data_IF_847181017490
#
_entry.id   IF_847181017490
#
_cell.length_a   1.000
_cell.length_b   1.000
_cell.length_c   1.000
_cell.angle_alpha   90.00
_cell.angle_beta   90.00
_cell.angle_gamma   90.00
#
_symmetry.space_group_name_H-M   'P 1'
#
loop_
_entity.id
_entity.type
_entity.pdbx_description
1 polymer ?
#
# COMPACT_ATOMS: atom_id res chain seq x y z
N UNK A 1 2.67 -10.90 15.28
CA UNK A 1 2.91 -9.75 14.53
C UNK A 1 1.70 -9.52 13.22
N UNK A 2 1.58 -8.21 13.36
CA UNK A 2 0.06 -7.74 12.88
C UNK A 2 0.47 -7.11 11.07
N UNK A 3 0.79 -7.68 10.61
CA UNK A 3 1.07 -7.51 9.38
C UNK A 3 0.02 -7.09 8.61
N UNK A 4 -0.66 -6.20 7.00
CA UNK A 4 -1.25 -6.11 6.37
C UNK A 4 -1.13 -5.48 5.24
N UNK A 5 -1.75 -5.48 4.02
CA UNK A 5 -1.90 -5.43 2.48
C UNK A 5 -2.07 -4.71 2.39
N UNK A 6 -1.34 -3.37 1.63
CA UNK A 6 -2.00 -2.23 1.04
C UNK A 6 -1.15 -1.49 -0.41
N UNK A 7 -1.84 -0.69 -1.12
CA UNK A 7 -0.52 -0.67 -2.08
C UNK A 7 0.55 0.81 -1.68
N UNK A 8 1.85 0.79 -2.67
CA UNK A 8 2.54 1.34 -2.50
C UNK A 8 2.29 2.97 -2.80
N UNK A 9 1.60 3.12 -3.15
CA UNK A 9 1.23 4.73 -3.72
C UNK A 9 -0.41 4.91 -4.65
N UNK A 10 -0.30 5.09 -5.74
CA UNK A 10 -1.61 5.10 -6.46
C UNK A 10 -1.45 4.29 -7.81
N UNK A 11 -2.46 3.79 -8.27
CA UNK A 11 -2.65 2.97 -9.64
C UNK A 11 -4.18 3.43 -10.33
N UNK A 12 -3.66 3.59 -11.50
CA UNK A 12 -4.90 3.75 -12.80
C UNK A 12 -4.65 2.28 -13.71
N UNK A 13 -5.86 1.94 -13.89
CA UNK A 13 -6.37 1.08 -14.76
C UNK A 13 -8.06 1.50 -15.53
N UNK A 14 -7.86 1.21 -17.16
CA UNK A 14 -9.07 1.46 -17.92
C UNK A 14 -9.40 0.14 -18.60
N UNK A 15 -10.45 0.06 -18.45
CA UNK A 15 -11.32 -1.09 -19.22
C UNK A 15 -12.47 -0.47 -20.36
N UNK A 16 -12.85 -1.33 -21.33
CA UNK A 16 -14.13 -0.75 -22.44
C UNK A 16 -14.88 -1.84 -22.27
N UNK A 17 -16.33 -1.70 -21.83
CA UNK A 17 -17.50 -2.86 -21.49
C UNK A 17 -18.79 -2.25 -22.45
N UNK A 18 -19.36 -2.57 -23.85
CA UNK A 18 -20.23 -2.30 -24.73
C UNK A 18 -19.75 -0.64 -24.76
N UNK A 19 -19.05 -0.47 -24.86
CA UNK A 19 -18.20 1.45 -25.66
C UNK A 19 -18.91 2.12 -24.24
N UNK A 20 -18.91 1.63 -23.06
CA UNK A 20 -18.82 2.34 -21.84
C UNK A 20 -17.28 2.06 -21.13
N UNK A 21 -16.50 3.35 -20.72
CA UNK A 21 -15.00 3.16 -20.21
C UNK A 21 -15.41 3.44 -18.80
N UNK A 22 -14.37 2.32 -18.13
CA UNK A 22 -14.41 2.54 -16.81
C UNK A 22 -12.94 2.85 -16.32
N UNK A 23 -12.40 3.90 -15.76
CA UNK A 23 -11.31 3.67 -15.22
C UNK A 23 -11.66 3.95 -13.36
N UNK A 24 -10.08 2.77 -13.09
CA UNK A 24 -10.44 2.87 -11.83
C UNK A 24 -9.22 3.24 -11.16
N UNK A 25 -9.20 4.47 -10.14
CA UNK A 25 -8.59 4.80 -10.05
C UNK A 25 -7.84 4.37 -8.34
N UNK A 26 -6.72 3.81 -8.29
CA UNK A 26 -6.88 3.32 -6.45
C UNK A 26 -5.70 4.10 -5.71
N UNK A 27 -5.90 4.25 -4.63
CA UNK A 27 -4.65 5.08 -3.72
C UNK A 27 -4.43 4.74 -2.46
N UNK A 28 -3.53 4.33 -1.93
CA UNK A 28 -3.10 4.45 -0.39
C UNK A 28 -3.84 5.50 0.85
N UNK A 29 -4.77 5.29 1.34
CA UNK A 29 -4.74 6.35 2.02
C UNK A 29 -5.52 5.46 3.69
N UNK A 30 -4.73 6.28 4.65
CA UNK A 30 -5.17 5.98 6.34
C UNK A 30 -6.00 5.93 7.02
N UNK A 31 -6.55 7.75 6.20
CA UNK A 31 -7.84 8.28 6.85
C UNK A 31 -9.35 8.50 6.28
N UNK A 32 -10.01 8.83 6.64
CA UNK A 32 -11.57 9.13 6.21
C UNK A 32 -11.00 10.47 4.94
N UNK A 33 -10.86 11.17 5.83
CA UNK A 33 -10.67 12.70 5.09
C UNK A 33 -9.68 12.42 3.87
N UNK A 34 -8.39 11.55 4.03
CA UNK A 34 -7.73 11.26 3.13
C UNK A 34 -8.45 10.89 1.63
N UNK A 35 -9.06 9.53 2.07
CA UNK A 35 -10.33 8.84 0.83
C UNK A 35 -11.01 9.57 0.48
N UNK A 36 -11.81 10.32 0.81
CA UNK A 36 -12.78 11.73 0.58
C UNK A 36 -11.65 12.77 -0.17
N UNK A 37 -10.40 12.99 0.21
CA UNK A 37 -9.85 13.94 -0.41
C UNK A 37 -9.50 13.43 -1.81
N UNK A 38 -8.91 12.39 -2.07
CA UNK A 38 -9.05 11.49 -3.16
C UNK A 38 -10.07 11.42 -4.08
N UNK A 39 -11.14 11.44 -3.45
CA UNK A 39 -12.57 11.04 -4.10
C UNK A 39 -13.10 12.17 -5.05
N UNK A 40 -12.76 13.74 -4.32
CA UNK A 40 -12.78 14.70 -5.18
C UNK A 40 -12.14 14.99 -5.72
N UNK A 41 -10.39 14.67 -6.02
CA UNK A 41 -9.33 15.38 -6.87
C UNK A 41 -9.99 14.00 -7.88
N UNK A 42 -10.19 12.58 -7.86
CA UNK A 42 -10.30 12.24 -9.15
C UNK A 42 -11.95 12.63 -9.65
N UNK A 43 -13.16 13.53 -8.89
CA UNK A 43 -14.47 14.04 -9.40
C UNK A 43 -13.55 15.13 -10.41
N UNK A 44 -12.50 16.11 -9.73
CA UNK A 44 -11.80 17.07 -10.02
C UNK A 44 -11.47 16.67 -11.57
N UNK A 45 -10.56 15.86 -11.62
CA UNK A 45 -9.82 15.05 -12.84
C UNK A 45 -11.06 14.93 -13.71
N UNK A 46 -12.61 14.06 -13.64
CA UNK A 46 -13.33 13.34 -14.53
C UNK A 46 -14.72 14.33 -14.49
N UNK A 47 -14.47 15.35 -14.85
CA UNK A 47 -15.91 16.72 -14.57
C UNK A 47 -17.18 16.03 -15.44
N UNK A 48 -16.71 15.39 -16.48
CA UNK A 48 -17.94 14.83 -17.65
C UNK A 48 -18.27 13.76 -17.54
N UNK A 49 -17.43 12.68 -16.34
CA UNK A 49 -18.35 11.41 -15.82
C UNK A 49 -19.44 12.09 -14.92
N UNK A 50 -20.73 10.69 -15.39
CA UNK A 50 -21.58 10.83 -14.24
C UNK A 50 -21.55 10.47 -13.15
N UNK A 51 -20.69 9.61 -12.91
CA UNK A 51 -20.45 8.65 -11.73
C UNK A 51 -19.40 8.02 -11.79
N UNK A 52 -18.74 8.39 -10.22
CA UNK A 52 -17.43 8.03 -9.72
C UNK A 52 -17.93 7.41 -8.30
N UNK A 53 -18.10 6.25 -8.59
CA UNK A 53 -18.42 5.41 -8.03
C UNK A 53 -17.25 4.80 -6.94
N UNK A 54 -16.90 4.74 -5.80
CA UNK A 54 -15.93 4.97 -4.78
C UNK A 54 -16.34 3.46 -3.58
N UNK A 55 -15.25 3.03 -2.92
CA UNK A 55 -15.28 2.45 -2.11
C UNK A 55 -13.97 2.40 -1.43
N UNK A 56 -14.11 2.14 0.25
CA UNK A 56 -12.23 2.22 1.04
C UNK A 56 -12.85 1.27 1.88
N UNK A 57 -11.70 0.92 2.66
CA UNK A 57 -11.25 0.13 3.64
C UNK A 57 -10.23 0.61 4.51
N UNK A 58 -10.08 1.01 5.79
CA UNK A 58 -9.07 1.45 6.62
C UNK A 58 -8.82 0.83 7.70
N UNK A 59 -8.34 0.36 7.95
CA UNK A 59 -7.48 -0.37 9.00
C UNK A 59 -8.05 -0.04 10.32
N UNK A 60 -8.23 -1.01 11.71
CA UNK A 60 -8.79 -0.68 12.66
C UNK A 60 -7.44 0.05 13.33
N UNK A 61 -7.17 0.41 14.40
CA UNK A 61 -6.21 0.64 15.12
C UNK A 61 -4.79 1.26 14.32
N UNK A 62 -5.35 1.78 13.00
CA UNK A 62 -4.24 2.80 12.27
C UNK A 62 -4.68 4.13 12.71
N UNK A 63 -4.34 5.12 11.79
CA UNK A 63 -3.85 6.31 11.61
C UNK A 63 -5.82 6.86 11.85
N UNK A 64 -6.37 6.41 11.17
CA UNK A 64 -7.86 6.50 11.54
C UNK A 64 -8.91 5.96 12.49
N UNK A 65 -7.94 5.13 13.27
CA UNK A 65 -8.38 5.06 14.63
C UNK A 65 -9.57 3.66 14.77
N UNK A 66 -10.46 3.79 14.50
CA UNK A 66 -11.79 3.35 14.45
C UNK A 66 -11.83 2.17 13.45
N UNK A 67 -11.22 2.07 12.46
CA UNK A 67 -11.37 1.27 10.90
C UNK A 67 -12.63 1.63 10.31
N UNK A 68 -12.72 1.80 9.14
CA UNK A 68 -14.19 2.34 8.58
C UNK A 68 -14.03 0.92 6.70
N UNK A 69 -15.59 0.97 6.46
CA UNK A 69 -15.27 0.60 5.39
C UNK A 69 -16.74 1.06 5.01
N UNK A 70 -16.41 1.37 4.08
CA UNK A 70 -17.88 2.55 2.70
C UNK A 70 -17.88 2.44 1.31
N UNK A 71 -18.43 2.87 1.13
CA UNK A 71 -19.15 2.40 -0.53
C UNK A 71 -19.76 3.33 -0.79
N UNK A 72 -20.08 4.01 -2.22
CA UNK A 72 -21.34 4.41 -2.53
C UNK A 72 -21.34 4.51 -4.18
N UNK A 73 -22.66 3.90 -4.64
CA UNK A 73 -23.25 3.66 -6.08
C UNK A 73 -23.04 4.62 -6.60
N UNK A 74 -23.03 6.01 -6.48
CA UNK A 74 -22.99 7.34 -6.80
C UNK A 74 -23.76 7.53 -7.76
N UNK A 75 -25.25 7.06 -7.45
CA UNK A 75 -26.20 7.26 -8.91
C UNK A 75 -25.80 6.05 -9.63
N UNK A 76 -25.39 4.99 -9.70
CA UNK A 76 -25.84 4.03 -10.52
C UNK A 76 -26.40 3.21 -9.60
N UNK A 77 -27.74 2.05 -10.32
CA UNK A 77 -28.62 1.38 -9.41
C UNK A 77 -27.81 0.39 -7.82
N UNK A 78 -28.61 1.07 -7.11
CA UNK A 78 -28.23 -0.01 -5.73
C UNK A 78 -27.20 -0.98 -5.41
N UNK A 79 -26.34 -1.23 -4.98
CA UNK A 79 -25.56 -2.07 -5.04
C UNK A 79 -25.22 -2.88 -6.36
N UNK A 80 -24.96 -1.79 -7.57
CA UNK A 80 -24.37 -2.45 -8.75
C UNK A 80 -22.90 -1.71 -9.32
N UNK A 81 -22.67 -1.29 -8.28
CA UNK A 81 -21.67 -0.97 -8.20
C UNK A 81 -20.25 -0.34 -7.48
N UNK A 82 -20.93 0.37 -6.08
CA UNK A 82 -20.07 0.46 -5.17
C UNK A 82 -19.66 -0.77 -4.40
N UNK A 83 -20.66 -1.59 -4.55
CA UNK A 83 -20.42 -3.20 -2.88
C UNK A 83 -19.75 -3.87 -4.09
N UNK A 84 -19.86 -4.24 -5.93
CA UNK A 84 -19.03 -4.25 -6.28
C UNK A 84 -17.37 -3.98 -6.15
N UNK A 85 -17.16 -2.82 -6.02
CA UNK A 85 -15.90 -2.69 -6.09
C UNK A 85 -15.45 -2.49 -4.46
N UNK A 86 -15.81 -2.65 -3.63
CA UNK A 86 -15.66 -2.83 -2.17
C UNK A 86 -15.41 -4.36 -2.29
N UNK A 87 -16.06 -5.42 -2.69
CA UNK A 87 -15.80 -6.38 -2.49
C UNK A 87 -14.61 -7.22 -3.04
N UNK A 88 -14.20 -6.52 -4.60
CA UNK A 88 -12.88 -6.47 -5.19
C UNK A 88 -12.01 -6.20 -3.83
N UNK A 89 -11.96 -4.96 -3.18
CA UNK A 89 -10.70 -5.26 -2.56
C UNK A 89 -10.12 -5.67 -1.19
N UNK A 90 -11.71 -6.08 -0.48
CA UNK A 90 -11.71 -7.45 0.30
C UNK A 90 -11.23 -8.30 0.24
N UNK A 91 -11.97 -9.09 -1.41
CA UNK A 91 -10.80 -10.20 -1.50
C UNK A 91 -10.03 -10.66 -2.01
N UNK A 92 -9.35 -8.95 -2.74
CA UNK A 92 -7.49 -8.53 -2.49
C UNK A 92 -6.99 -8.59 -1.19
N UNK A 93 -7.86 -8.88 0.09
CA UNK A 93 -7.08 -8.58 1.55
C UNK A 93 -6.32 -6.88 1.45
N UNK A 94 -6.68 -5.89 0.78
CA UNK A 94 -6.12 -4.62 1.09
C UNK A 94 -7.29 -3.81 2.14
N UNK A 95 -6.61 -3.29 2.89
CA UNK A 95 -6.69 -1.95 3.47
C UNK A 95 -5.96 -0.72 3.16
N UNK A 96 -6.14 0.20 4.43
CA UNK A 96 -5.91 1.77 4.21
C UNK A 96 -6.00 1.74 2.61
N UNK A 97 -6.56 1.91 1.91
CA UNK A 97 -7.08 1.56 0.21
C UNK A 97 -8.63 2.44 0.00
N UNK A 98 -8.50 2.97 -0.89
CA UNK A 98 -9.39 3.70 -1.93
C UNK A 98 -9.28 3.57 -2.76
N UNK A 99 -10.48 3.00 -3.89
CA UNK A 99 -10.77 3.19 -5.00
C UNK A 99 -12.14 4.16 -5.48
N UNK A 100 -11.96 4.40 -6.60
CA UNK A 100 -12.59 5.31 -7.39
C UNK A 100 -13.04 4.99 -8.90
N UNK A 101 -14.25 4.43 -9.30
CA UNK A 101 -14.20 3.74 -10.73
C UNK A 101 -15.22 4.77 -11.11
N UNK A 102 -14.74 5.39 -12.15
CA UNK A 102 -15.00 6.65 -13.03
C UNK A 102 -15.62 5.65 -14.65
N UNK A 103 -17.34 6.27 -14.87
CA UNK A 103 -17.72 6.10 -15.67
C UNK A 103 -18.10 7.01 -16.82
N UNK A 104 -17.65 6.27 -17.99
CA UNK A 104 -18.72 7.24 -19.27
C UNK A 104 -19.55 6.67 -20.25
N UNK A 105 -20.22 6.74 -19.79
CA UNK A 105 -21.71 6.34 -20.57
C UNK A 105 -20.94 5.69 -22.29
N UNK A 106 -21.51 4.83 -22.94
CA UNK A 106 -20.94 4.28 -23.77
C UNK A 106 -22.26 4.16 -25.03
N UNK A 107 -23.67 4.75 -24.92
CA UNK A 107 -24.67 4.53 -25.46
C UNK A 107 -25.24 3.41 -25.69
N UNK A 108 -24.82 2.33 -24.63
CA UNK A 108 -25.42 0.82 -24.56
C UNK A 108 -25.61 0.41 -23.18
N UNK A 109 -26.93 0.27 -22.80
CA UNK A 109 -27.27 -0.34 -21.41
C UNK A 109 -26.31 -1.44 -21.27
N UNK A 110 -25.85 -1.40 -20.03
CA UNK A 110 -24.93 -3.02 -19.33
C UNK A 110 -26.34 -3.68 -18.74
N UNK A 111 -27.29 -3.44 -18.43
CA UNK A 111 -28.22 -3.57 -16.86
C UNK A 111 -27.62 -3.95 -15.64
N UNK A 112 -28.28 -4.37 -14.97
CA UNK A 112 -27.87 -4.83 -13.74
C UNK A 112 -26.74 -5.55 -13.36
N UNK A 113 -26.54 -6.69 -13.74
CA UNK A 113 -25.29 -7.95 -14.05
C UNK A 113 -24.48 -7.04 -14.97
N UNK A 114 -24.17 -6.68 -16.05
CA UNK A 114 -23.54 -5.92 -16.51
C UNK A 114 -22.57 -4.96 -15.80
N UNK A 115 -23.64 -3.86 -15.19
CA UNK A 115 -22.69 -3.46 -14.48
C UNK A 115 -21.84 -3.69 -13.06
N UNK A 116 -22.58 -4.61 -12.77
CA UNK A 116 -21.64 -5.95 -11.88
C UNK A 116 -20.30 -5.91 -12.05
N UNK A 117 -20.63 -6.89 -13.05
CA UNK A 117 -19.26 -7.56 -14.02
C UNK A 117 -18.14 -6.33 -14.05
N UNK A 118 -18.76 -5.37 -15.00
CA UNK A 118 -17.68 -4.44 -15.30
C UNK A 118 -16.97 -3.34 -13.80
N UNK A 119 -17.97 -2.70 -13.25
CA UNK A 119 -17.52 -1.98 -12.07
C UNK A 119 -16.56 -3.41 -11.15
N UNK A 120 -16.94 -4.47 -11.10
CA UNK A 120 -15.36 -5.63 -10.76
C UNK A 120 -14.20 -5.87 -11.57
N UNK A 121 -14.59 -6.09 -12.74
CA UNK A 121 -13.42 -6.07 -13.89
C UNK A 121 -12.52 -4.73 -13.84
N UNK A 122 -13.23 -3.70 -13.45
CA UNK A 122 -12.54 -2.10 -13.73
C UNK A 122 -11.32 -2.28 -12.30
N UNK A 123 -12.63 -2.14 -11.17
CA UNK A 123 -11.78 -2.69 -10.03
C UNK A 123 -10.39 -3.54 -9.71
N UNK A 124 -10.34 -4.60 -10.38
CA UNK A 124 -9.77 -5.90 -10.24
C UNK A 124 -8.39 -5.26 -11.42
N UNK A 125 -8.81 -4.93 -12.19
CA UNK A 125 -7.69 -4.11 -13.29
C UNK A 125 -6.85 -3.09 -12.66
N UNK A 126 -7.19 -2.16 -11.76
CA UNK A 126 -6.61 -1.46 -10.99
C UNK A 126 -5.93 -2.06 -9.91
N UNK A 127 -6.35 -3.06 -8.99
CA UNK A 127 -5.79 -3.92 -8.27
C UNK A 127 -4.49 -4.19 -9.16
N UNK A 128 -4.64 -5.10 -10.14
CA UNK A 128 -3.74 -5.58 -10.91
C UNK A 128 -2.62 -4.95 -11.22
N UNK A 129 -2.66 -3.47 -11.35
CA UNK A 129 -1.82 -2.49 -11.92
C UNK A 129 -1.03 -1.78 -10.81
N UNK A 130 -1.87 -2.10 -9.48
CA UNK A 130 -0.97 -1.48 -8.26
C UNK A 130 0.40 -2.31 -7.96
N UNK A 131 1.12 -1.92 -7.52
CA UNK A 131 2.49 -2.34 -6.46
C UNK A 131 1.67 -2.47 -4.95
N UNK A 132 1.34 -3.69 -4.65
CA UNK A 132 0.92 -4.03 -3.39
C UNK A 132 2.37 -4.37 -2.49
N UNK A 133 2.04 -3.82 -1.58
CA UNK A 133 3.02 -3.83 -0.37
C UNK A 133 2.37 -4.73 1.35
N UNK A 134 3.19 -5.13 1.54
CA UNK A 134 3.10 -5.95 2.91
C UNK A 134 3.65 -4.63 3.71
N UNK A 135 2.85 -3.92 4.86
CA UNK A 135 3.38 -3.15 5.79
C UNK A 135 3.41 -3.97 7.40
N UNK A 136 4.45 -4.42 7.80
CA UNK A 136 4.69 -4.61 8.68
C UNK A 136 5.27 -3.48 10.05
N UNK A 137 4.98 -4.23 10.94
CA UNK A 137 5.82 -3.54 12.29
C UNK A 137 7.11 -3.99 12.26
N UNK A 138 8.06 -2.71 12.14
CA UNK A 138 9.68 -3.00 12.11
C UNK A 138 10.34 -2.16 12.63
N UNK A 139 11.96 -2.09 12.90
CA UNK A 139 12.53 -0.69 13.36
C UNK A 139 13.88 -0.94 12.39
N UNK A 140 14.12 0.10 12.21
CA UNK A 140 15.56 0.95 11.28
C UNK A 140 16.28 0.81 11.92
N UNK A 141 17.64 -0.07 11.91
CA UNK A 141 19.05 -0.13 12.32
C UNK A 141 20.27 0.80 11.46
N UNK A 142 20.85 2.03 12.35
CA UNK A 142 21.81 2.69 11.51
C UNK A 142 22.89 2.35 11.98
N UNK A 143 24.22 1.50 11.14
CA UNK A 143 25.27 0.98 11.64
C UNK A 143 26.52 1.87 10.76
N UNK A 144 27.14 1.90 11.71
CA UNK A 144 28.46 2.39 11.34
C UNK A 144 29.43 1.71 10.93
N UNK A 145 30.52 1.25 10.12
CA UNK A 145 31.63 0.59 9.83
C UNK A 145 32.80 1.11 9.14
N UNK A 146 33.54 -0.01 9.08
CA UNK A 146 34.56 0.53 8.29
C UNK A 146 34.62 -0.19 6.78
N UNK A 147 35.39 0.27 5.22
CA UNK A 147 35.03 -0.47 4.24
C UNK A 147 35.72 -1.71 4.37
N UNK A 148 36.39 -1.93 5.05
CA UNK A 148 36.86 -3.80 5.24
C UNK A 148 35.79 -4.26 5.98
N UNK A 149 34.75 -4.36 6.59
CA UNK A 149 34.00 -4.82 7.40
C UNK A 149 32.59 -5.02 6.78
N UNK A 150 32.53 -4.07 5.74
CA UNK A 150 31.27 -3.73 4.68
C UNK A 150 30.43 -4.78 4.56
N UNK A 151 31.35 -5.29 3.60
CA UNK A 151 30.60 -6.67 2.52
C UNK A 151 30.04 -8.04 3.62
N UNK A 152 31.23 -8.39 4.83
CA UNK A 152 31.03 -9.28 5.96
C UNK A 152 29.56 -8.51 6.61
N UNK A 153 29.25 -7.20 6.95
CA UNK A 153 27.96 -6.91 7.60
C UNK A 153 27.01 -7.21 6.80
N UNK A 154 26.83 -6.87 5.51
CA UNK A 154 25.59 -7.02 4.56
C UNK A 154 25.16 -8.13 4.18
N UNK A 155 26.72 -9.13 5.06
CA UNK A 155 26.09 -10.83 4.78
C UNK A 155 25.15 -11.11 5.74
N UNK A 156 25.78 -10.23 7.09
CA UNK A 156 25.78 -10.88 8.49
C UNK A 156 23.84 -10.42 8.41
N UNK A 157 23.78 -9.09 7.88
CA UNK A 157 22.63 -8.25 7.95
C UNK A 157 21.86 -9.51 6.82
N UNK A 158 22.22 -9.60 5.99
CA UNK A 158 20.68 -10.61 5.34
C UNK A 158 20.62 -11.75 5.34
N UNK A 159 21.47 -12.60 6.15
CA UNK A 159 21.42 -13.97 6.85
C UNK A 159 20.35 -13.71 8.29
N UNK A 160 20.40 -13.15 8.70
CA UNK A 160 19.78 -12.44 10.06
C UNK A 160 18.04 -11.64 9.53
N UNK A 161 17.59 -11.56 8.09
CA UNK A 161 16.75 -11.22 7.23
C UNK A 161 16.70 -10.10 7.78
N UNK A 162 17.51 -8.96 7.66
CA UNK A 162 17.43 -7.47 7.63
C UNK A 162 17.53 -7.14 6.18
N UNK A 163 16.93 -5.78 5.70
CA UNK A 163 16.86 -5.56 4.81
C UNK A 163 17.43 -4.28 4.67
N UNK A 164 18.27 -4.44 3.13
CA UNK A 164 19.27 -3.03 3.02
C UNK A 164 18.17 -1.84 2.50
N UNK A 165 18.11 -0.50 3.41
CA UNK A 165 17.08 0.64 3.33
C UNK A 165 18.29 1.41 1.97
N UNK A 166 19.60 1.98 2.93
CA UNK A 166 20.37 2.95 2.04
C UNK A 166 21.87 2.25 2.83
N UNK A 167 22.55 2.81 1.66
CA UNK A 167 23.87 2.94 1.96
C UNK A 167 24.67 4.33 1.75
N UNK A 168 25.44 4.86 2.74
CA UNK A 168 25.72 5.99 2.75
C UNK A 168 28.07 5.86 2.69
N UNK A 169 28.32 6.30 1.87
CA UNK A 169 29.94 5.76 1.85
C UNK A 169 30.71 6.95 1.94
N UNK A 170 31.27 7.50 3.38
CA UNK A 170 31.88 8.73 3.51
C UNK A 170 33.30 8.41 4.43
N UNK A 171 33.87 8.69 5.11
CA UNK A 171 35.08 8.33 5.97
C UNK A 171 34.98 7.07 6.41
N UNK A 172 33.81 6.66 6.99
CA UNK A 172 33.34 5.26 7.28
C UNK A 172 31.57 5.02 6.55
N UNK A 173 31.52 3.55 6.06
CA UNK A 173 30.57 3.60 5.74
C UNK A 173 28.95 3.09 6.64
N UNK A 174 27.93 4.22 6.29
CA UNK A 174 26.88 4.46 7.03
C UNK A 174 25.45 3.22 6.44
N UNK A 175 25.12 2.20 6.90
CA UNK A 175 23.93 1.75 6.42
C UNK A 175 23.03 1.83 7.35
N UNK A 176 21.85 1.56 6.35
CA UNK A 176 20.33 2.10 7.03
C UNK A 176 19.79 0.55 6.42
N UNK A 177 19.44 -0.41 7.91
CA UNK A 177 19.06 -1.66 7.86
C UNK A 177 17.24 -1.49 7.92
N UNK A 178 16.20 -2.15 7.63
CA UNK A 178 15.46 -2.89 8.34
C UNK A 178 15.21 -3.74 8.31
N UNK A 179 14.55 -3.85 9.82
CA UNK A 179 14.11 -5.61 10.88
C UNK A 179 12.83 -5.47 10.69
N UNK A 180 12.06 -6.43 10.79
CA UNK A 180 11.13 -6.95 11.72
C UNK A 180 10.88 -6.52 12.99
N UNK A 181 10.15 -5.92 13.83
CA UNK A 181 10.31 -5.80 15.62
C UNK A 181 10.20 -6.98 16.16
N UNK A 182 11.41 -6.82 16.52
CA UNK A 182 12.01 -8.18 18.33
C UNK A 182 12.27 -8.99 17.60
N UNK A 183 12.84 -8.94 15.73
CA UNK A 183 13.66 -10.08 15.46
C UNK A 183 15.34 -9.37 15.64
N UNK A 184 15.59 -8.20 16.22
CA UNK A 184 17.43 -7.60 15.84
C UNK A 184 18.25 -8.56 16.81
N UNK A 185 17.80 -9.09 17.91
CA UNK A 185 18.80 -9.69 18.60
C UNK A 185 19.90 -10.34 18.06
N UNK A 186 19.41 -11.58 17.08
CA UNK A 186 20.77 -12.49 16.10
C UNK A 186 21.48 -11.52 15.79
N UNK A 187 21.11 -10.43 15.00
CA UNK A 187 22.15 -9.46 14.29
C UNK A 187 22.92 -8.51 15.36
N UNK A 188 22.10 -7.94 16.27
CA UNK A 188 22.69 -6.93 17.20
C UNK A 188 24.27 -8.14 18.18
N UNK A 189 23.66 -9.08 18.04
CA UNK A 189 24.96 -10.33 19.00
C UNK A 189 26.06 -10.79 17.93
N UNK A 190 25.76 -10.54 16.40
CA UNK A 190 26.69 -10.76 15.16
C UNK A 190 27.63 -9.59 15.37
N UNK A 191 26.64 -8.28 15.29
CA UNK A 191 27.50 -7.09 15.57
C UNK A 191 28.24 -7.00 16.42
N UNK A 192 28.08 -6.71 17.08
CA UNK A 192 29.27 -7.12 19.07
C UNK A 192 30.32 -7.97 18.84
N UNK A 193 30.24 -9.32 18.19
CA UNK A 193 31.52 -9.70 17.59
C UNK A 193 32.22 -9.71 16.61
N UNK A 194 31.37 -8.99 16.00
CA UNK A 194 32.41 -8.69 14.38
C UNK A 194 33.25 -7.24 14.68
N UNK A 195 32.36 -6.27 15.47
CA UNK A 195 32.80 -4.79 16.30
C UNK A 195 34.18 -5.07 17.12
N UNK A 196 33.88 -6.31 18.11
CA UNK A 196 34.30 -6.68 19.28
C UNK A 196 33.75 -5.42 20.75
N UNK A 197 32.68 -5.39 20.47
CA UNK A 197 31.87 -4.57 21.70
C UNK A 197 32.30 -3.34 21.18
N UNK A 198 32.82 -2.73 19.95
CA UNK A 198 32.95 -1.29 19.28
C UNK A 198 32.17 -0.83 18.55
N UNK A 199 31.20 -1.76 18.45
CA UNK A 199 30.00 -1.47 17.05
C UNK A 199 28.79 -0.18 17.55
N UNK A 200 28.65 0.58 16.50
CA UNK A 200 28.10 1.88 16.74
C UNK A 200 26.57 2.24 15.50
N UNK A 201 25.79 1.01 16.55
CA UNK A 201 24.52 0.92 16.28
C UNK A 201 23.61 1.73 16.79
N UNK A 202 22.51 2.69 16.04
CA UNK A 202 21.25 3.15 16.81
C UNK A 202 20.15 2.55 16.07
N UNK A 203 18.92 2.03 17.04
CA UNK A 203 18.03 1.41 16.60
C UNK A 203 17.11 2.09 16.53
N UNK A 204 15.86 2.43 16.07
CA UNK A 204 15.04 3.53 16.34
C UNK A 204 13.47 2.88 17.19
N UNK A 205 12.66 3.23 17.45
CA UNK A 205 11.28 3.47 17.86
C UNK A 205 10.73 2.27 16.53
N UNK A 206 9.92 1.17 17.34
CA UNK A 206 9.32 0.59 16.32
C UNK A 206 8.23 1.61 15.28
N UNK A 207 8.59 1.33 14.02
CA UNK A 207 7.45 2.04 12.99
C UNK A 207 6.67 0.83 12.15
N UNK A 208 5.44 1.56 11.34
CA UNK A 208 4.44 0.39 10.68
C UNK A 208 5.35 1.24 9.31
N UNK A 209 6.37 -0.32 8.33
CA UNK A 209 6.06 0.17 7.45
C UNK A 209 6.01 -1.09 6.15
N UNK A 210 6.03 -0.55 4.81
CA UNK A 210 6.88 -1.77 3.78
C UNK A 210 7.79 -2.72 4.58
N UNK A 211 7.73 -3.58 4.86
CA UNK A 211 8.58 -4.93 4.93
C UNK A 211 8.68 -5.88 3.46
#
# INVERSE_FOLDING_TARGET
>A
MTSYTTIAGRAVAEIEEKKSRFIASLAHVETEEEALAFLEEVRAANRMARHNVYAYVLREGGAGAAGRVRYSDDGEPQKTAGLPTLEVLQHASLTDVAAVVTRYFGGVLLGTGGLVRAYTQATQAGVEAAELVVVSRCVDLEIRTSYARYEQLVRIAADCGAKVLDTGFADEVMLRLRMLDGTQAPLLAKLTELERGQERVCVSDPVDAAF
#
